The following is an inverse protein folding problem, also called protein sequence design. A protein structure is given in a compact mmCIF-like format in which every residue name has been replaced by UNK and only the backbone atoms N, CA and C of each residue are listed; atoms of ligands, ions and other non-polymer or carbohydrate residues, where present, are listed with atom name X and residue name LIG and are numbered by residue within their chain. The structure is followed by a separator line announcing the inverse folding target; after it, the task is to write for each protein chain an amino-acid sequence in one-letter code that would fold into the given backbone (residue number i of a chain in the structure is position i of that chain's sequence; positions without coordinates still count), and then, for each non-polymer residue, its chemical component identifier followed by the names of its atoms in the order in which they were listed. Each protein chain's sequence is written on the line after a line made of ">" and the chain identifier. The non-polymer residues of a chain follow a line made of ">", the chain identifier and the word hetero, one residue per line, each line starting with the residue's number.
data_IF_825011980123
#
_entry.id   IF_825011980123
#
_cell.length_a   1.000
_cell.length_b   1.000
_cell.length_c   1.000
_cell.angle_alpha   90.00
_cell.angle_beta   90.00
_cell.angle_gamma   90.00
#
_symmetry.space_group_name_H-M   'P 1'
#
loop_
_entity.id
_entity.type
_entity.pdbx_description
1 polymer ?
#
# COMPACT_ATOMS: atom_id res chain seq x y z
N UNK A 1 6.66 -56.35 5.45
CA UNK A 1 7.25 -56.09 4.99
C UNK A 1 6.45 -54.89 3.88
N UNK A 2 5.59 -55.80 3.43
CA UNK A 2 4.39 -54.81 2.48
C UNK A 2 4.13 -53.55 3.11
N UNK A 3 3.57 -53.45 4.46
CA UNK A 3 3.12 -52.20 4.88
C UNK A 3 3.98 -50.94 5.52
N UNK A 4 5.06 -51.35 5.35
CA UNK A 4 6.06 -50.43 5.38
C UNK A 4 6.57 -49.56 4.08
N UNK A 5 6.26 -49.98 3.05
CA UNK A 5 6.37 -49.20 2.16
C UNK A 5 5.30 -48.18 2.17
N UNK A 6 4.34 -48.69 2.54
CA UNK A 6 2.78 -48.28 2.24
C UNK A 6 2.86 -46.96 3.85
N UNK A 7 3.90 -47.11 4.48
CA UNK A 7 3.84 -45.95 5.79
C UNK A 7 4.63 -44.86 4.89
N UNK A 8 6.00 -45.98 4.32
CA UNK A 8 6.91 -45.25 3.86
C UNK A 8 6.25 -43.65 2.50
N UNK A 9 5.01 -44.29 1.95
CA UNK A 9 4.52 -43.45 0.68
C UNK A 9 4.02 -42.44 1.20
N UNK A 10 3.23 -42.76 2.05
CA UNK A 10 2.24 -42.03 2.86
C UNK A 10 2.92 -40.53 3.22
N UNK A 11 3.98 -40.67 4.25
CA UNK A 11 5.03 -39.95 4.73
C UNK A 11 5.99 -39.01 4.24
N UNK A 12 6.05 -39.61 2.64
CA UNK A 12 6.65 -38.96 1.82
C UNK A 12 5.79 -37.91 0.88
N UNK A 13 4.64 -38.04 0.65
CA UNK A 13 3.28 -37.13 0.01
C UNK A 13 3.43 -35.53 1.01
N UNK A 14 3.28 -36.55 1.99
CA UNK A 14 3.36 -34.81 3.68
C UNK A 14 4.44 -33.79 3.46
N UNK A 15 5.17 -33.68 2.48
CA UNK A 15 6.80 -32.82 2.55
C UNK A 15 6.37 -32.14 1.05
N UNK A 16 5.25 -31.78 0.54
CA UNK A 16 5.36 -31.15 -0.38
C UNK A 16 4.09 -29.85 -0.33
N UNK A 17 3.82 -29.44 1.27
CA UNK A 17 2.56 -28.84 1.77
C UNK A 17 4.07 -27.80 2.35
N UNK A 18 5.31 -27.62 1.85
CA UNK A 18 5.76 -25.88 1.72
C UNK A 18 5.36 -24.82 1.37
N UNK A 19 4.39 -24.31 2.32
CA UNK A 19 3.50 -23.19 2.33
C UNK A 19 5.15 -22.16 1.74
N UNK A 20 4.52 -21.37 0.21
CA UNK A 20 5.14 -20.76 -0.33
C UNK A 20 5.19 -19.36 0.53
N UNK A 21 6.65 -19.27 0.93
CA UNK A 21 7.01 -17.85 1.82
C UNK A 21 6.50 -17.01 0.31
N UNK A 22 6.06 -16.22 0.61
CA UNK A 22 6.13 -15.21 -0.47
C UNK A 22 7.58 -13.91 -0.15
N UNK A 23 8.21 -13.67 -0.84
CA UNK A 23 9.65 -13.70 -0.39
C UNK A 23 9.87 -11.89 -0.09
N UNK A 24 8.83 -10.82 -0.73
CA UNK A 24 8.70 -9.53 -0.04
C UNK A 24 7.87 -9.24 1.13
N UNK A 25 7.71 -9.87 1.72
CA UNK A 25 7.12 -11.07 2.91
C UNK A 25 6.38 -10.27 3.70
N UNK A 26 7.19 -9.39 4.16
CA UNK A 26 6.62 -8.67 5.31
C UNK A 26 5.79 -6.97 5.38
N UNK A 27 5.63 -6.96 3.75
CA UNK A 27 4.93 -5.71 3.75
C UNK A 27 4.01 -5.86 2.23
N UNK A 28 3.31 -4.87 2.90
CA UNK A 28 1.96 -4.58 2.32
C UNK A 28 1.68 -2.65 2.10
N UNK A 29 1.16 -2.42 0.59
CA UNK A 29 0.61 -0.93 0.64
C UNK A 29 -0.55 -0.80 0.71
N UNK A 30 -0.60 -0.08 1.53
CA UNK A 30 -2.02 0.64 1.34
C UNK A 30 -2.14 2.03 0.39
N UNK A 31 -3.00 2.06 -0.83
CA UNK A 31 -2.74 3.08 -1.57
C UNK A 31 -4.62 4.05 -1.42
N UNK A 32 -4.22 5.56 -1.75
CA UNK A 32 -5.05 6.06 -1.79
C UNK A 32 -5.24 6.84 -3.09
N UNK A 33 -6.45 6.75 -3.80
CA UNK A 33 -7.09 7.82 -4.91
C UNK A 33 -7.64 8.71 -4.46
N UNK A 34 -6.94 10.23 -4.29
CA UNK A 34 -7.72 11.66 -3.97
C UNK A 34 -8.07 12.27 -4.95
N UNK A 35 -9.22 12.51 -5.09
CA UNK A 35 -9.83 13.43 -6.52
C UNK A 35 -10.98 14.38 -6.13
N UNK A 36 -11.00 15.76 -6.79
CA UNK A 36 -12.24 16.45 -6.46
C UNK A 36 -12.77 15.20 -7.53
N UNK A 37 -14.63 15.42 -7.29
CA UNK A 37 -15.86 15.18 -7.85
C UNK A 37 -15.67 15.16 -9.43
N UNK A 38 -16.31 14.39 -9.87
CA UNK A 38 -15.69 14.36 -11.13
C UNK A 38 -14.60 14.72 -12.04
N UNK A 39 -13.45 14.57 -11.17
CA UNK A 39 -11.81 14.84 -11.88
C UNK A 39 -11.25 13.18 -11.54
N UNK A 40 -10.33 12.98 -12.53
CA UNK A 40 -9.62 12.03 -12.14
C UNK A 40 -8.27 11.81 -12.10
N UNK A 41 -7.44 13.49 -11.88
CA UNK A 41 -6.24 13.59 -11.18
C UNK A 41 -6.52 13.66 -10.23
N UNK A 42 -5.48 12.99 -9.05
CA UNK A 42 -5.13 13.19 -8.14
C UNK A 42 -4.54 14.81 -7.55
N UNK A 43 -5.62 14.69 -6.34
CA UNK A 43 -4.72 16.29 -5.45
C UNK A 43 -3.47 16.17 -5.23
N UNK A 44 -2.91 16.90 -5.35
CA UNK A 44 -0.93 17.07 -4.50
C UNK A 44 -1.26 17.66 -3.23
N UNK A 45 -0.38 17.18 -2.81
CA UNK A 45 0.38 17.84 -1.62
C UNK A 45 0.01 18.05 -0.15
N UNK A 46 -1.00 16.66 -0.47
CA UNK A 46 -2.00 16.41 0.90
C UNK A 46 -1.11 15.94 2.25
N UNK A 47 -1.39 16.44 3.20
CA UNK A 47 -0.72 15.26 3.99
C UNK A 47 -1.51 14.65 4.47
N UNK A 48 -1.67 13.19 4.50
CA UNK A 48 -1.89 11.99 5.10
C UNK A 48 -1.88 11.30 5.83
N UNK A 49 -2.32 11.01 6.85
CA UNK A 49 -1.49 9.80 8.06
C UNK A 49 -2.79 8.82 7.80
N UNK A 50 -1.71 7.98 9.27
CA UNK A 50 -2.97 6.93 9.94
C UNK A 50 -3.07 7.61 11.25
N UNK A 51 -4.22 7.58 11.54
CA UNK A 51 -4.45 7.99 12.69
C UNK A 51 -5.51 7.22 14.05
N UNK A 52 -5.62 6.92 15.20
CA UNK A 52 -6.25 6.27 16.28
C UNK A 52 -7.87 6.88 16.49
N UNK A 53 -8.93 6.15 16.73
CA UNK A 53 -9.55 6.64 17.05
C UNK A 53 -10.23 7.99 17.91
N UNK A 54 -9.39 8.22 18.23
CA UNK A 54 -9.05 9.85 18.70
C UNK A 54 -8.40 10.81 17.80
N UNK A 55 -8.59 10.55 16.82
CA UNK A 55 -7.99 11.41 15.52
C UNK A 55 -6.42 11.60 15.87
N UNK A 56 -5.47 10.94 16.04
CA UNK A 56 -3.94 11.56 16.50
C UNK A 56 -3.36 10.32 15.74
N UNK A 57 -2.35 11.05 15.50
CA UNK A 57 -1.39 10.26 14.82
C UNK A 57 -0.69 9.04 14.82
N UNK A 58 -0.59 8.16 14.71
CA UNK A 58 0.12 6.63 14.71
C UNK A 58 1.33 6.74 14.30
N UNK A 59 2.79 6.43 15.54
CA UNK A 59 3.75 6.53 15.85
C UNK A 59 4.27 5.01 14.80
N UNK A 60 5.11 5.25 14.43
CA UNK A 60 5.85 4.31 13.83
C UNK A 60 7.21 3.35 15.14
N UNK A 61 6.82 3.14 16.27
CA UNK A 61 7.84 2.84 17.43
C UNK A 61 8.17 1.47 16.98
N UNK A 62 9.78 1.97 16.77
CA UNK A 62 10.74 1.26 16.20
C UNK A 62 10.32 -0.33 15.47
N UNK A 63 9.55 0.91 14.43
CA UNK A 63 9.53 -0.21 13.04
C UNK A 63 8.38 -0.88 13.36
N UNK A 64 7.88 -0.94 13.81
CA UNK A 64 6.53 -2.07 14.68
C UNK A 64 5.43 -2.32 13.53
N UNK A 65 4.97 -1.00 12.88
CA UNK A 65 4.08 -1.29 11.98
C UNK A 65 4.50 -0.72 10.28
N UNK A 66 5.52 -0.49 10.03
CA UNK A 66 6.54 -0.60 8.47
C UNK A 66 7.75 -0.18 8.80
N UNK A 67 8.20 -0.83 7.76
CA UNK A 67 9.81 -0.94 8.08
C UNK A 67 10.95 0.29 7.22
N UNK A 68 9.78 1.12 7.68
CA UNK A 68 10.72 2.23 6.93
C UNK A 68 10.03 3.27 8.56
N UNK A 69 11.06 4.76 8.45
CA UNK A 69 10.95 5.63 8.91
C UNK A 69 10.19 5.36 10.60
N UNK A 70 11.39 4.79 11.45
CA UNK A 70 11.30 4.43 12.70
C UNK A 70 10.54 5.49 13.62
N UNK A 71 10.15 5.23 14.30
CA UNK A 71 9.71 6.58 15.49
C UNK A 71 8.92 7.81 14.61
N UNK A 72 8.60 7.52 13.57
CA UNK A 72 7.86 8.90 12.40
C UNK A 72 6.01 8.43 12.62
N UNK A 73 5.68 9.34 12.51
CA UNK A 73 4.50 9.40 11.86
C UNK A 73 3.98 8.38 10.57
N UNK A 74 2.52 7.81 10.55
CA UNK A 74 2.79 6.58 9.42
C UNK A 74 1.95 7.68 8.27
N UNK A 75 2.56 8.23 7.46
CA UNK A 75 2.61 9.26 6.21
C UNK A 75 2.47 8.69 5.31
N UNK A 76 1.51 9.00 4.32
CA UNK A 76 1.80 8.24 3.04
C UNK A 76 2.56 9.63 2.22
N UNK A 77 3.01 8.74 0.88
CA UNK A 77 3.97 9.69 -0.18
C UNK A 77 3.50 9.24 -0.99
N UNK A 78 2.99 9.87 -2.35
CA UNK A 78 2.82 10.36 -3.72
C UNK A 78 3.43 9.31 -4.46
N UNK A 79 3.28 7.87 -4.95
CA UNK A 79 3.79 7.06 -6.05
C UNK A 79 4.79 8.06 -6.90
N UNK A 80 5.65 7.37 -7.54
CA UNK A 80 6.82 8.39 -8.34
C UNK A 80 6.93 7.22 -9.40
N UNK A 81 7.56 7.95 -10.45
CA UNK A 81 8.22 7.25 -11.75
C UNK A 81 9.66 6.61 -11.38
N UNK A 82 9.91 5.38 -12.01
CA UNK A 82 11.70 5.15 -11.63
C UNK A 82 12.24 4.91 -13.47
N UNK A 83 13.64 5.29 -13.08
CA UNK A 83 14.30 4.65 -14.04
C UNK A 83 14.20 3.29 -14.22
N UNK A 84 15.36 2.59 -15.15
CA UNK A 84 15.59 1.31 -15.66
C UNK A 84 16.80 0.71 -14.58
N UNK A 85 17.32 1.63 -13.91
CA UNK A 85 17.86 0.82 -12.26
C UNK A 85 17.07 1.11 -11.30
N UNK A 86 15.59 1.42 -11.51
CA UNK A 86 14.77 1.38 -10.36
C UNK A 86 15.28 2.44 -9.43
N UNK A 87 15.61 3.70 -9.81
CA UNK A 87 16.03 4.58 -9.04
C UNK A 87 14.93 5.90 -9.00
N UNK A 88 14.21 6.74 -8.19
CA UNK A 88 13.14 7.57 -8.55
C UNK A 88 13.69 8.66 -9.28
N UNK A 89 13.13 8.99 -10.11
CA UNK A 89 12.89 9.96 -10.98
C UNK A 89 13.15 11.15 -10.52
N UNK A 90 13.88 12.09 -10.72
CA UNK A 90 13.65 13.52 -10.90
C UNK A 90 12.36 14.20 -11.25
N UNK A 91 11.46 15.33 -10.45
CA UNK A 91 10.23 15.63 -10.72
C UNK A 91 11.01 16.42 -12.21
N UNK A 92 9.95 16.32 -13.09
CA UNK A 92 10.07 17.03 -14.20
C UNK A 92 10.80 16.44 -15.54
N UNK A 93 11.73 15.06 -14.56
CA UNK A 93 12.66 14.22 -15.88
C UNK A 93 11.64 13.33 -16.79
N UNK A 94 11.75 13.37 -18.06
CA UNK A 94 11.39 12.81 -19.26
C UNK A 94 11.61 11.03 -19.10
N UNK A 95 10.85 10.75 -18.72
CA UNK A 95 11.12 8.79 -19.17
C UNK A 95 11.01 8.55 -20.31
N UNK A 96 12.12 7.63 -21.01
CA UNK A 96 11.76 7.17 -22.02
C UNK A 96 10.24 5.93 -22.08
N UNK A 97 10.14 5.35 -21.14
CA UNK A 97 8.90 4.48 -21.14
C UNK A 97 8.73 4.50 -19.74
N UNK A 98 7.25 5.05 -19.31
CA UNK A 98 6.52 4.90 -17.93
C UNK A 98 6.67 4.01 -17.33
N UNK A 99 7.21 3.89 -15.99
CA UNK A 99 7.42 3.08 -14.95
C UNK A 99 7.03 3.69 -13.61
N UNK A 100 6.08 2.97 -13.11
CA UNK A 100 5.76 3.71 -11.80
C UNK A 100 6.26 2.24 -10.42
N UNK A 101 7.15 3.12 -9.48
CA UNK A 101 7.32 2.20 -8.34
C UNK A 101 6.70 1.51 -7.67
N UNK A 102 5.26 1.91 -7.71
CA UNK A 102 4.24 1.25 -7.69
C UNK A 102 3.18 0.92 -8.84
N UNK A 103 3.09 -0.14 -9.58
CA UNK A 103 2.61 -0.07 -10.79
C UNK A 103 1.11 -0.43 -10.79
N UNK A 104 0.19 -1.05 -9.67
CA UNK A 104 -0.86 -1.27 -9.41
C UNK A 104 -1.39 0.37 -8.83
N UNK A 105 -0.47 1.60 -8.56
CA UNK A 105 -1.00 2.46 -8.13
C UNK A 105 -0.44 3.82 -8.80
N UNK A 106 -1.06 4.20 -10.02
CA UNK A 106 -0.33 5.36 -10.65
C UNK A 106 -0.78 6.65 -10.17
N UNK A 107 0.17 7.63 -10.18
CA UNK A 107 -0.53 9.01 -9.69
C UNK A 107 -1.01 9.06 -8.25
N UNK A 108 -1.32 8.10 -7.52
CA UNK A 108 -1.67 7.57 -6.30
C UNK A 108 -0.97 7.62 -4.66
N UNK A 109 -1.66 8.18 -4.00
CA UNK A 109 -0.88 8.02 -2.79
C UNK A 109 0.29 6.64 -2.20
N UNK A 110 0.68 6.85 -1.71
CA UNK A 110 0.97 4.96 -0.99
C UNK A 110 1.87 5.22 0.32
N UNK A 111 1.40 4.24 0.76
CA UNK A 111 1.55 4.14 2.28
C UNK A 111 2.26 2.19 2.98
N UNK A 112 3.83 2.44 2.98
CA UNK A 112 3.92 0.45 3.18
C UNK A 112 3.80 0.83 4.28
N UNK A 113 3.21 -0.68 4.65
CA UNK A 113 2.94 -0.87 6.39
C UNK A 113 3.59 -2.29 6.42
N UNK A 114 3.64 -3.11 7.34
CA UNK A 114 4.11 -4.77 7.39
C UNK A 114 2.38 -5.48 7.37
N UNK A 115 3.02 -6.71 7.01
CA UNK A 115 1.77 -7.00 6.32
C UNK A 115 1.04 -8.13 7.91
N UNK A 116 1.54 -7.77 8.91
CA UNK A 116 0.69 -7.84 10.06
C UNK A 116 -0.06 -6.41 10.80
N UNK A 117 -0.15 -5.30 9.74
CA UNK A 117 -0.45 -4.11 10.09
C UNK A 117 -2.31 -4.53 10.13
N UNK A 118 -2.52 -4.30 11.45
CA UNK A 118 -4.33 -3.95 12.01
C UNK A 118 -4.65 -3.28 11.15
N UNK A 119 -5.05 -3.03 9.95
CA UNK A 119 -6.05 -1.52 9.39
C UNK A 119 -7.27 -1.39 9.82
N UNK A 120 -8.14 -2.24 10.05
CA UNK A 120 -9.41 -2.23 11.01
C UNK A 120 -9.29 -1.36 12.46
N UNK A 121 -8.30 -1.05 13.01
CA UNK A 121 -8.13 -0.45 13.91
C UNK A 121 -8.00 0.95 14.02
N UNK A 122 -8.27 1.50 12.69
CA UNK A 122 -7.59 2.84 12.58
C UNK A 122 -7.58 3.33 11.48
N UNK A 123 -8.08 4.63 11.18
CA UNK A 123 -8.10 5.72 10.65
C UNK A 123 -7.03 6.62 9.60
N UNK A 124 -7.23 7.23 8.34
CA UNK A 124 -7.19 8.08 7.43
C UNK A 124 -7.69 9.30 7.72
N UNK A 125 -6.34 10.47 8.22
CA UNK A 125 -6.58 11.58 7.87
C UNK A 125 -5.74 12.50 6.83
N UNK A 126 -6.84 12.77 6.14
CA UNK A 126 -6.45 13.84 4.83
C UNK A 126 -6.26 15.43 4.89
N UNK A 127 -5.18 15.79 5.27
CA UNK A 127 -5.28 17.31 5.70
C UNK A 127 -4.60 18.27 4.49
N UNK A 128 -5.35 18.91 3.81
CA UNK A 128 -5.00 20.03 3.01
C UNK A 128 -3.90 20.85 3.64
N UNK A 129 -2.55 20.65 2.79
CA UNK A 129 -1.74 22.23 3.37
C UNK A 129 -0.42 22.63 3.22
N UNK A 130 -1.49 23.20 1.60
CA UNK A 130 -0.75 23.99 1.12
C UNK A 130 -1.81 25.31 0.40
N UNK A 131 -2.86 24.63 1.57
CA UNK A 131 -3.87 26.30 1.56
C UNK A 131 -4.85 26.77 0.23
N UNK A 132 -4.50 27.30 -0.51
CA UNK A 132 -4.91 27.56 -1.51
C UNK A 132 -4.30 26.82 -3.41
N UNK A 133 -3.39 26.34 -2.99
CA UNK A 133 -2.00 26.25 -4.29
C UNK A 133 -3.05 24.36 -4.64
N UNK A 134 -2.81 24.30 -5.69
CA UNK A 134 -3.50 23.46 -6.27
C UNK A 134 -4.96 23.31 -6.08
N UNK A 135 -5.64 24.49 -6.18
CA UNK A 135 -6.84 24.42 -6.78
C UNK A 135 -7.85 25.23 -6.06
N UNK A 136 -7.71 25.21 -4.94
CA UNK A 136 -8.16 25.82 -3.81
C UNK A 136 -7.88 24.77 -2.40
N UNK A 137 -8.27 25.27 -1.30
CA UNK A 137 -8.66 24.49 0.00
C UNK A 137 -9.61 23.61 0.37
N UNK A 138 -9.07 22.16 0.85
CA UNK A 138 -9.76 21.37 0.50
C UNK A 138 -10.28 20.97 2.35
N UNK A 139 -11.32 20.20 2.57
CA UNK A 139 -11.93 19.91 4.04
C UNK A 139 -10.98 18.96 4.70
N UNK A 140 -10.72 18.90 5.99
CA UNK A 140 -9.88 17.55 6.76
C UNK A 140 -11.33 16.87 6.45
N UNK A 141 -10.52 15.50 6.03
CA UNK A 141 -11.61 14.17 5.75
C UNK A 141 -10.82 13.34 6.83
N UNK A 142 -11.73 12.27 7.35
CA UNK A 142 -11.35 11.36 8.16
C UNK A 142 -12.02 10.28 8.31
N UNK A 143 -11.47 8.93 7.69
CA UNK A 143 -12.23 7.59 7.30
C UNK A 143 -11.88 6.27 7.68
N UNK A 144 -12.27 5.53 7.49
CA UNK A 144 -12.03 3.93 8.74
C UNK A 144 -11.12 3.52 7.71
N UNK A 145 -10.25 2.88 7.76
CA UNK A 145 -9.07 2.18 6.87
C UNK A 145 -9.71 0.35 6.88
N UNK A 146 -9.42 -0.10 6.19
CA UNK A 146 -9.87 -1.90 6.69
C UNK A 146 -8.66 -2.81 5.75
N UNK A 147 -8.81 -3.60 6.24
CA UNK A 147 -7.63 -5.08 6.20
C UNK A 147 -8.14 -5.33 4.45
N UNK A 148 -9.00 -5.22 3.79
CA UNK A 148 -9.52 -5.41 2.31
C UNK A 148 -8.31 -4.30 1.12
N UNK A 149 -7.96 -3.14 2.09
CA UNK A 149 -7.59 -2.28 1.54
C UNK A 149 -5.84 -2.21 1.03
N UNK A 150 -5.52 -3.48 2.27
CA UNK A 150 -4.18 -3.89 1.87
C UNK A 150 -3.67 -4.28 0.57
N UNK A 151 -2.97 -3.88 0.07
CA UNK A 151 -2.16 -4.74 -0.96
C UNK A 151 -0.92 -5.79 -0.98
N UNK A 152 -1.21 -6.88 -0.49
CA UNK A 152 -0.32 -7.90 0.07
C UNK A 152 0.17 -8.44 -1.48
N UNK A 153 1.34 -8.54 -1.51
CA UNK A 153 2.19 -8.89 -2.99
C UNK A 153 3.32 -9.75 -2.25
N UNK A 154 3.08 -11.05 -2.99
CA UNK A 154 3.45 -11.90 -3.35
C UNK A 154 5.17 -11.68 -3.93
N UNK A 155 6.58 -11.85 -3.67
CA UNK A 155 7.72 -11.28 -4.76
C UNK A 155 7.71 -12.29 -5.48
N UNK A 156 7.89 -13.68 -5.89
CA UNK A 156 8.43 -13.81 -6.86
C UNK A 156 7.51 -14.88 -7.86
N UNK A 157 6.58 -14.77 -8.04
CA UNK A 157 5.45 -15.80 -8.49
C UNK A 157 5.05 -14.88 -9.68
N UNK A 158 4.82 -13.80 -9.91
CA UNK A 158 4.55 -13.13 -10.60
C UNK A 158 3.32 -11.85 -10.04
N UNK A 159 4.34 -10.87 -10.65
CA UNK A 159 3.32 -9.55 -11.01
C UNK A 159 1.73 -10.69 -11.16
N UNK A 160 2.00 -11.61 -11.82
CA UNK A 160 0.06 -12.23 -12.57
C UNK A 160 -0.69 -12.31 -10.99
N UNK A 161 0.04 -13.09 -10.27
CA UNK A 161 -0.89 -13.72 -9.32
C UNK A 161 -1.29 -12.60 -8.43
N UNK A 162 -0.16 -11.59 -7.90
CA UNK A 162 -0.02 -10.31 -7.21
C UNK A 162 -1.34 -9.33 -7.60
N UNK A 163 -1.35 -9.17 -9.27
CA UNK A 163 -2.19 -8.71 -10.44
C UNK A 163 -3.51 -9.17 -9.73
N UNK A 164 -3.84 -10.62 -9.93
CA UNK A 164 -5.44 -11.31 -10.14
C UNK A 164 -5.25 -11.52 -8.60
N UNK A 165 -4.72 -11.30 -7.19
CA UNK A 165 -5.16 -11.00 -5.91
C UNK A 165 -5.68 -9.93 -5.78
N UNK A 166 -4.72 -9.14 -6.20
CA UNK A 166 -5.04 -7.21 -5.80
C UNK A 166 -6.30 -7.24 -6.85
N UNK A 167 -6.67 -7.59 -8.09
CA UNK A 167 -7.95 -7.37 -8.63
C UNK A 167 -9.26 -7.39 -7.76
N UNK A 168 -9.20 -8.61 -6.94
CA UNK A 168 -10.31 -8.95 -6.61
C UNK A 168 -9.93 -8.74 -5.25
N UNK A 169 -9.27 -8.52 -4.78
CA UNK A 169 -9.29 -8.17 -2.57
C UNK A 169 -9.06 -6.97 -2.55
N UNK A 170 -8.33 -6.09 -3.36
CA UNK A 170 -7.87 -5.11 -2.50
C UNK A 170 -7.74 -3.51 -3.69
N UNK A 171 -8.67 -2.71 -3.36
CA UNK A 171 -8.95 -1.55 -4.65
C UNK A 171 -8.02 -0.37 -3.32
N UNK A 172 -7.57 0.50 -4.38
CA UNK A 172 -7.66 1.53 -3.40
C UNK A 172 -8.54 2.48 -2.49
N UNK A 173 -8.24 3.05 -1.42
CA UNK A 173 -9.21 4.16 -0.92
C UNK A 173 -9.63 5.03 -1.99
N UNK A 174 -10.68 5.10 -2.30
CA UNK A 174 -11.20 6.16 -3.65
C UNK A 174 -11.91 7.19 -2.48
N UNK A 175 -11.37 8.69 -2.80
CA UNK A 175 -11.65 10.06 -1.61
C UNK A 175 -12.26 10.79 -2.40
N UNK A 176 -13.22 11.05 -2.29
CA UNK A 176 -13.42 12.60 -3.10
C UNK A 176 -13.43 13.75 -2.02
N UNK A 177 -12.52 14.79 -1.99
CA UNK A 177 -12.47 15.75 -1.59
C UNK A 177 -13.30 16.78 -2.05
N UNK A 178 -13.87 17.82 -0.63
CA UNK A 178 -14.76 18.87 -0.87
C UNK A 178 -13.60 19.92 -0.59
N UNK A 179 -14.32 21.31 -1.55
CA UNK A 179 -13.49 22.59 -1.30
C UNK A 179 -14.10 23.22 0.08
N UNK A 180 -13.46 23.68 0.90
CA UNK A 180 -13.99 24.88 2.19
C UNK A 180 -14.89 25.97 1.20
#
# INVERSE_FOLDING_TARGET
>A
MKYLYILLLVLGLSSSAQVMHCGYDFTSYIVLDVHEQGKKENIKNLKITIVDSTGRDIININNMYSFKNANQPLVFTSNYLIDDNNKKLAEGATATKERWFFPFAKDNYLLSVSNTFEADRYSIKITDTDGKENGGKYKTVILPLYSYNMYILCSNESQQAAIKFGRKMNKPVDVILEKD
#
